data_IF_996158636822
#
_entry.id   IF_996158636822
#
_cell.length_a   1.000
_cell.length_b   1.000
_cell.length_c   1.000
_cell.angle_alpha   90.00
_cell.angle_beta   90.00
_cell.angle_gamma   90.00
#
_symmetry.space_group_name_H-M   'P 1'
#
loop_
_entity.id
_entity.type
_entity.pdbx_description
1 polymer ?
#
# COMPACT_ATOMS: atom_id res chain seq x y z
N UNK A 1 -0.22 -15.81 8.96
CA UNK A 1 0.33 -14.38 8.73
C UNK A 1 1.44 -13.74 10.32
N UNK A 2 2.70 -13.80 9.07
CA UNK A 2 4.00 -13.17 10.64
C UNK A 2 4.39 -11.82 9.95
N UNK A 3 4.97 -11.17 11.29
CA UNK A 3 5.52 -9.77 10.67
C UNK A 3 7.10 -9.54 11.77
N UNK A 4 8.19 -9.30 11.01
CA UNK A 4 9.17 -8.86 11.37
C UNK A 4 9.07 -7.53 11.18
N UNK A 5 9.65 -6.86 12.04
CA UNK A 5 10.91 -5.58 11.82
C UNK A 5 11.84 -5.61 11.91
N UNK A 6 12.61 -4.97 10.79
CA UNK A 6 13.64 -4.96 10.75
C UNK A 6 13.88 -3.56 10.49
N UNK A 7 15.10 -2.74 11.38
CA UNK A 7 15.65 -1.70 11.37
C UNK A 7 17.36 -1.81 10.63
N UNK A 8 17.29 -1.07 9.61
CA UNK A 8 18.39 -0.66 8.83
C UNK A 8 18.94 0.77 9.68
N UNK A 9 20.37 0.99 8.18
CA UNK A 9 20.69 2.08 8.96
C UNK A 9 20.17 3.37 8.57
N UNK A 10 19.41 3.22 7.30
CA UNK A 10 18.79 4.79 7.12
C UNK A 10 17.26 4.73 7.14
N UNK A 11 16.47 3.38 7.49
CA UNK A 11 14.62 3.31 7.96
C UNK A 11 14.92 1.56 8.21
N UNK A 12 13.66 1.87 8.86
CA UNK A 12 12.74 0.34 9.32
C UNK A 12 11.53 0.32 8.38
N UNK A 13 11.22 -1.11 8.56
CA UNK A 13 10.46 -1.81 7.54
C UNK A 13 9.77 -2.61 8.54
N UNK A 14 8.49 -3.05 8.31
CA UNK A 14 7.68 -4.08 8.71
C UNK A 14 7.53 -4.79 7.91
N UNK A 15 8.47 -6.16 7.19
CA UNK A 15 8.00 -7.26 6.73
C UNK A 15 7.02 -7.93 7.09
N UNK A 16 6.27 -8.07 6.30
CA UNK A 16 4.90 -8.95 6.54
C UNK A 16 5.19 -10.38 5.16
N UNK A 17 4.73 -11.69 5.99
CA UNK A 17 4.81 -12.74 5.58
C UNK A 17 3.63 -13.28 5.39
N UNK A 18 3.23 -13.44 4.52
CA UNK A 18 1.46 -14.22 3.82
C UNK A 18 1.59 -15.10 3.35
N UNK A 19 0.34 -15.99 3.19
CA UNK A 19 0.41 -17.36 2.61
C UNK A 19 0.72 -17.30 0.98
N UNK A 20 0.26 -15.92 0.10
CA UNK A 20 1.12 -16.15 -1.10
C UNK A 20 2.19 -14.92 -1.35
N UNK A 21 2.82 -14.92 -0.31
CA UNK A 21 4.26 -13.94 -0.33
C UNK A 21 4.34 -12.66 0.61
N UNK A 22 5.18 -11.95 0.25
CA UNK A 22 5.70 -10.79 1.31
C UNK A 22 5.50 -9.96 0.72
N UNK A 23 5.01 -8.64 2.01
CA UNK A 23 5.38 -7.40 1.54
C UNK A 23 5.90 -6.36 2.59
N UNK A 24 6.70 -5.59 2.18
CA UNK A 24 7.70 -4.76 3.24
C UNK A 24 6.98 -3.36 3.33
N UNK A 25 6.41 -2.78 4.60
CA UNK A 25 6.18 -1.80 4.72
C UNK A 25 7.10 -0.73 5.63
N UNK A 26 7.58 0.43 4.86
CA UNK A 26 8.61 0.99 5.80
C UNK A 26 7.81 1.98 6.93
N UNK A 27 8.59 2.35 7.76
CA UNK A 27 8.09 2.68 8.90
C UNK A 27 8.78 4.07 9.23
N UNK A 28 7.72 4.90 9.76
CA UNK A 28 8.00 6.58 9.53
C UNK A 28 8.88 6.80 10.72
N UNK A 29 9.88 7.29 10.94
CA UNK A 29 10.64 7.66 12.02
C UNK A 29 9.68 8.81 12.94
N UNK A 30 9.83 8.59 13.61
CA UNK A 30 9.08 9.32 15.32
C UNK A 30 7.31 8.46 14.98
N UNK A 31 6.96 7.69 14.41
CA UNK A 31 5.70 6.76 14.49
C UNK A 31 5.97 5.72 15.26
N UNK A 32 5.11 4.40 15.42
CA UNK A 32 4.92 3.22 16.13
C UNK A 32 4.70 2.75 14.55
N UNK A 33 5.32 1.37 14.72
CA UNK A 33 5.03 0.62 13.65
C UNK A 33 3.45 0.50 12.66
N UNK A 34 2.71 0.24 14.46
CA UNK A 34 1.53 -0.29 14.09
C UNK A 34 0.60 1.16 13.44
N UNK A 35 1.16 1.90 13.55
CA UNK A 35 0.43 3.70 12.45
C UNK A 35 1.08 3.73 11.39
N UNK A 36 2.33 3.23 11.18
CA UNK A 36 2.82 3.42 10.19
C UNK A 36 2.24 2.46 8.95
N UNK A 37 2.02 0.92 9.87
CA UNK A 37 1.36 0.10 8.47
C UNK A 37 -0.42 0.69 8.49
N UNK A 38 -0.95 1.26 9.41
CA UNK A 38 -2.26 1.57 9.06
C UNK A 38 -2.10 3.10 8.09
N UNK A 39 -1.63 3.85 7.83
CA UNK A 39 -1.22 4.98 6.93
C UNK A 39 -1.03 4.39 5.67
N UNK A 40 0.08 3.41 5.71
CA UNK A 40 0.46 2.88 4.02
C UNK A 40 -1.43 2.03 4.00
N UNK A 41 -1.69 1.67 4.22
CA UNK A 41 -2.84 0.89 4.27
C UNK A 41 -3.74 1.54 3.80
N UNK A 42 -4.38 2.64 4.08
CA UNK A 42 -5.14 4.02 4.10
C UNK A 42 -4.59 4.17 2.56
N UNK A 43 -3.28 4.76 2.62
CA UNK A 43 -2.73 5.66 1.08
C UNK A 43 -3.39 4.53 0.00
N UNK A 44 -2.96 3.32 0.05
CA UNK A 44 -3.30 2.48 -1.10
C UNK A 44 -4.46 1.93 -1.19
N UNK A 45 -5.63 2.05 0.12
CA UNK A 45 -7.16 2.33 -0.40
C UNK A 45 -7.36 3.84 -1.15
N UNK A 46 -6.67 4.63 -0.45
CA UNK A 46 -7.28 5.90 -1.58
C UNK A 46 -6.65 5.78 -3.17
N UNK A 47 -5.22 4.96 -3.31
CA UNK A 47 -4.92 5.14 -4.55
C UNK A 47 -5.64 4.27 -5.32
N UNK A 48 -5.85 2.86 -4.41
CA UNK A 48 -7.06 1.79 -5.19
C UNK A 48 -8.50 2.26 -5.74
N UNK A 49 -9.15 3.17 -5.10
CA UNK A 49 -10.67 4.37 -5.28
C UNK A 49 -9.63 5.16 -6.61
N UNK A 50 -8.68 5.67 -6.68
CA UNK A 50 -8.73 6.55 -7.69
C UNK A 50 -8.25 5.90 -8.99
N UNK A 51 -7.50 4.76 -8.58
CA UNK A 51 -7.36 3.62 -9.84
C UNK A 51 -8.52 3.78 -10.59
N UNK A 52 -9.41 2.48 -9.49
CA UNK A 52 -10.36 2.06 -10.02
C UNK A 52 -11.63 3.57 -10.28
N UNK A 53 -11.17 4.63 -10.34
CA UNK A 53 -12.38 5.99 -10.59
C UNK A 53 -11.93 6.04 -12.33
N UNK A 54 -10.46 5.98 -12.11
CA UNK A 54 -9.93 5.88 -14.03
C UNK A 54 -9.99 5.10 -14.77
N UNK A 55 -10.28 3.90 -14.12
CA UNK A 55 -10.82 3.11 -14.95
C UNK A 55 -11.80 2.89 -15.75
N UNK A 56 -12.70 3.47 -14.48
CA UNK A 56 -14.06 3.64 -15.23
C UNK A 56 -14.47 4.88 -16.04
N UNK A 57 -13.85 5.60 -15.76
CA UNK A 57 -13.96 6.74 -16.66
C UNK A 57 -13.43 6.61 -18.39
N UNK A 58 -12.25 5.63 -18.02
CA UNK A 58 -11.36 5.17 -19.23
C UNK A 58 -12.72 4.23 -20.33
N UNK A 59 -13.41 3.64 -19.59
CA UNK A 59 -14.50 2.63 -20.17
C UNK A 59 -15.50 3.46 -20.36
N UNK A 60 -15.69 4.29 -19.81
CA UNK A 60 -17.10 4.99 -20.18
C UNK A 60 -16.33 6.26 -21.48
N UNK A 61 -15.13 6.75 -21.58
CA UNK A 61 -14.69 7.58 -22.83
C UNK A 61 -14.18 6.52 -24.09
N UNK A 62 -14.31 5.00 -23.72
CA UNK A 62 -14.44 4.16 -24.80
C UNK A 62 -15.59 3.70 -25.67
N UNK A 63 -16.72 4.05 -25.00
CA UNK A 63 -18.12 3.53 -25.17
C UNK A 63 -18.39 4.60 -26.09
N UNK A 64 -17.70 6.30 -26.17
CA UNK A 64 -17.82 7.29 -26.95
C UNK A 64 -16.60 7.56 -28.22
N UNK A 65 -15.89 6.40 -28.64
CA UNK A 65 -14.89 6.69 -29.71
C UNK A 65 -15.15 4.86 -30.48
N UNK A 66 -15.28 5.35 -31.31
CA UNK A 66 -15.00 4.00 -32.91
C UNK A 66 -14.00 3.69 -32.33
#
# INVERSE_FOLDING_TARGET
>A
MQVRVIVGAQAAYACISHESGTLDVRLNPGRSARKSMKESAAELREKAAELTRRAALIENAAELVD
#
